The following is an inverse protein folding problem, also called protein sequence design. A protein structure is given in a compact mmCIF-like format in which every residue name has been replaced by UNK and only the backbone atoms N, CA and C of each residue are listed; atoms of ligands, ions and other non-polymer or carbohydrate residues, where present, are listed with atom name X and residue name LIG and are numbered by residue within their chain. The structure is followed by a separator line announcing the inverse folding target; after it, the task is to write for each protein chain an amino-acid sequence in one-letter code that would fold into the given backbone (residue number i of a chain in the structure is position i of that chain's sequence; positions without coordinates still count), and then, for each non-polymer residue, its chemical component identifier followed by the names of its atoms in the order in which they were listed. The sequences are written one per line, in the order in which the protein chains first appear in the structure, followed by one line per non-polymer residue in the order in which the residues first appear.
data_IF_077862829500
#
_entry.id   IF_077862829500
#
_cell.length_a   1.000
_cell.length_b   1.000
_cell.length_c   1.000
_cell.angle_alpha   90.00
_cell.angle_beta   90.00
_cell.angle_gamma   90.00
#
_symmetry.space_group_name_H-M   'P 1'
#
loop_
_entity.id
_entity.type
_entity.pdbx_description
1 polymer ?
#
# COMPACT_ATOMS: atom_id res chain seq x y z
N UNK A 1 20.81 -30.25 -25.59
CA UNK A 1 19.97 -28.97 -24.79
C UNK A 1 19.65 -30.58 -23.58
N UNK A 2 20.10 -30.44 -22.78
CA UNK A 2 20.00 -31.44 -21.48
C UNK A 2 18.39 -32.08 -21.95
N UNK A 3 16.93 -31.54 -21.69
CA UNK A 3 15.75 -32.28 -21.37
C UNK A 3 15.23 -33.08 -22.41
N UNK A 4 16.57 -33.45 -23.76
CA UNK A 4 15.56 -34.48 -24.76
C UNK A 4 15.82 -35.94 -24.57
N UNK A 5 16.92 -36.40 -23.37
CA UNK A 5 17.39 -37.83 -23.24
C UNK A 5 16.08 -38.40 -22.93
N UNK A 6 15.54 -38.03 -21.78
CA UNK A 6 14.57 -38.78 -21.25
C UNK A 6 13.05 -38.10 -21.65
N UNK A 7 12.41 -37.48 -22.48
CA UNK A 7 11.19 -37.16 -23.22
C UNK A 7 10.40 -38.32 -23.59
N UNK A 8 10.40 -39.43 -23.85
CA UNK A 8 9.59 -40.82 -23.91
C UNK A 8 9.18 -41.36 -22.59
N UNK A 9 10.18 -40.88 -21.05
CA UNK A 9 9.67 -41.79 -19.97
C UNK A 9 9.21 -40.66 -19.34
N UNK A 10 8.81 -39.32 -19.41
CA UNK A 10 8.48 -38.04 -18.91
C UNK A 10 6.57 -38.67 -18.23
N UNK A 11 6.32 -38.87 -18.90
CA UNK A 11 4.85 -39.71 -18.70
C UNK A 11 4.67 -40.45 -17.32
N UNK A 12 5.56 -40.76 -17.37
CA UNK A 12 5.96 -42.09 -15.83
C UNK A 12 6.53 -40.89 -14.56
N UNK A 13 6.93 -39.57 -14.49
CA UNK A 13 7.23 -38.78 -13.41
C UNK A 13 5.60 -38.06 -13.09
N UNK A 14 5.33 -38.70 -12.16
CA UNK A 14 3.80 -37.74 -11.69
C UNK A 14 4.05 -36.67 -11.49
N UNK A 15 3.30 -35.70 -11.95
CA UNK A 15 2.68 -34.13 -11.97
C UNK A 15 2.88 -33.46 -10.41
N UNK A 16 3.92 -33.50 -10.20
CA UNK A 16 4.01 -32.57 -8.48
C UNK A 16 3.13 -31.45 -8.32
N UNK A 17 2.01 -31.73 -7.68
CA UNK A 17 0.89 -30.55 -7.61
C UNK A 17 1.27 -29.79 -6.30
N UNK A 18 2.13 -28.95 -6.19
CA UNK A 18 2.23 -27.98 -5.25
C UNK A 18 0.77 -26.96 -5.16
N UNK A 19 0.17 -26.79 -3.93
CA UNK A 19 -0.85 -25.87 -3.54
C UNK A 19 -0.70 -24.70 -2.35
N UNK A 20 -0.03 -23.58 -2.75
CA UNK A 20 0.22 -22.80 -2.13
C UNK A 20 -1.00 -22.38 -0.51
N UNK A 21 -0.72 -22.95 -0.16
CA UNK A 21 -2.04 -22.73 1.37
C UNK A 21 -1.69 -21.55 2.50
N UNK A 22 -0.74 -20.93 2.31
CA UNK A 22 0.16 -20.14 3.51
C UNK A 22 -0.39 -18.45 2.61
N UNK A 23 -0.66 -18.72 1.73
CA UNK A 23 -0.86 -17.41 0.89
C UNK A 23 -1.43 -16.21 1.73
N UNK A 24 -2.58 -16.48 2.19
CA UNK A 24 -3.57 -15.61 2.91
C UNK A 24 -2.15 -14.89 4.03
N UNK A 25 -1.57 -15.71 4.91
CA UNK A 25 -0.70 -15.13 6.16
C UNK A 25 0.45 -14.67 5.48
N UNK A 26 1.10 -14.72 4.31
CA UNK A 26 1.91 -13.88 3.95
C UNK A 26 1.82 -12.86 3.33
N UNK A 27 0.24 -12.58 2.64
CA UNK A 27 0.20 -11.00 2.34
C UNK A 27 -0.83 -10.40 3.51
N UNK A 28 -1.06 -10.97 4.44
CA UNK A 28 -0.53 -10.24 5.82
C UNK A 28 0.13 -9.61 6.37
N UNK A 29 1.34 -10.38 6.52
CA UNK A 29 2.72 -10.15 6.71
C UNK A 29 3.00 -8.82 5.54
N UNK A 30 2.62 -9.29 4.48
CA UNK A 30 2.92 -7.95 3.33
C UNK A 30 2.55 -6.77 3.69
N UNK A 31 1.26 -6.78 4.48
CA UNK A 31 0.46 -5.58 4.26
C UNK A 31 0.74 -4.66 5.64
N UNK A 32 1.50 -5.33 6.32
CA UNK A 32 1.93 -5.06 7.24
C UNK A 32 3.69 -4.35 7.54
N UNK A 33 4.28 -5.05 6.43
CA UNK A 33 5.62 -3.93 5.38
C UNK A 33 4.78 -2.92 5.11
N UNK A 34 4.47 -1.99 6.06
CA UNK A 34 4.43 -0.51 5.34
C UNK A 34 3.12 0.18 6.03
N UNK A 35 2.97 -0.46 7.19
CA UNK A 35 1.94 0.02 8.49
C UNK A 35 2.81 1.08 9.45
N UNK A 36 2.29 1.87 9.22
CA UNK A 36 2.83 3.09 10.22
C UNK A 36 1.35 3.83 11.29
N UNK A 37 2.20 3.21 12.67
CA UNK A 37 1.36 3.90 13.72
C UNK A 37 1.90 5.02 13.93
N UNK A 38 1.20 6.49 13.75
CA UNK A 38 1.22 7.57 14.74
C UNK A 38 0.30 7.61 15.33
N UNK A 39 1.12 8.70 16.84
CA UNK A 39 0.27 9.31 18.07
C UNK A 39 0.18 10.93 17.73
N UNK A 40 -0.79 11.10 17.65
CA UNK A 40 -1.36 12.54 17.32
C UNK A 40 -2.07 13.24 18.42
N UNK A 41 -1.54 14.62 18.94
CA UNK A 41 -2.43 15.05 20.01
C UNK A 41 -3.90 15.29 19.45
N UNK A 42 -4.52 15.41 20.44
CA UNK A 42 -6.21 15.62 19.94
C UNK A 42 -6.31 17.36 19.28
N UNK A 43 -5.05 17.98 19.88
CA UNK A 43 -5.26 19.61 19.56
C UNK A 43 -5.09 19.63 17.70
N UNK A 44 -3.70 18.84 17.54
CA UNK A 44 -3.49 18.60 16.01
C UNK A 44 -4.86 18.00 14.96
N UNK A 45 -5.18 16.79 15.60
CA UNK A 45 -6.43 16.12 15.00
C UNK A 45 -7.79 16.94 14.85
N UNK A 46 -8.11 17.91 15.53
CA UNK A 46 -8.87 18.87 15.44
C UNK A 46 -8.95 20.12 14.03
N UNK A 47 -7.26 20.19 13.88
CA UNK A 47 -7.08 21.25 13.24
C UNK A 47 -6.79 20.47 11.66
N UNK A 48 -7.02 18.77 11.46
CA UNK A 48 -7.22 18.08 10.22
C UNK A 48 -8.41 18.61 9.35
N UNK A 49 -9.17 18.84 9.94
CA UNK A 49 -10.80 18.89 9.21
C UNK A 49 -10.68 19.93 8.22
N UNK A 50 -10.91 20.26 7.14
CA UNK A 50 -10.46 21.19 6.13
C UNK A 50 -11.90 21.79 6.53
N UNK A 51 -11.31 23.74 6.60
CA UNK A 51 -12.84 24.64 6.58
C UNK A 51 -13.46 24.21 5.29
N UNK A 52 -14.66 24.45 5.56
CA UNK A 52 -15.96 24.30 4.49
C UNK A 52 -15.41 26.11 3.60
N UNK A 53 -15.66 25.46 2.22
CA UNK A 53 -15.16 25.90 0.81
C UNK A 53 -16.04 27.03 0.56
N UNK A 54 -15.63 28.24 0.20
CA UNK A 54 -17.54 29.14 -0.52
C UNK A 54 -16.95 29.31 -1.42
N UNK A 55 -15.85 28.81 -2.31
CA UNK A 55 -15.88 28.75 -3.87
C UNK A 55 -15.52 28.13 -4.48
N UNK A 56 -16.46 27.69 -5.71
CA UNK A 56 -16.59 26.94 -7.09
C UNK A 56 -15.74 25.58 -6.61
N UNK A 57 -16.01 24.32 -6.99
CA UNK A 57 -14.93 23.11 -6.53
C UNK A 57 -15.61 22.00 -5.82
N UNK A 58 -14.72 21.32 -5.76
CA UNK A 58 -14.93 20.07 -4.37
C UNK A 58 -14.83 20.68 -3.06
N UNK A 59 -15.10 20.22 -2.16
CA UNK A 59 -14.89 20.54 -0.18
C UNK A 59 -13.88 19.31 -0.18
N UNK A 60 -12.84 20.26 0.16
CA UNK A 60 -11.74 19.53 0.63
C UNK A 60 -12.05 18.76 2.28
N UNK A 61 -12.04 17.21 2.29
CA UNK A 61 -11.68 17.00 3.81
C UNK A 61 -10.68 16.94 4.72
N UNK A 62 -9.40 17.19 4.34
CA UNK A 62 -8.12 17.48 4.89
C UNK A 62 -7.89 18.97 5.02
N UNK A 63 -6.93 19.52 5.74
CA UNK A 63 -6.58 20.79 6.06
C UNK A 63 -5.16 21.12 5.19
N UNK A 64 -4.52 22.07 4.92
CA UNK A 64 -3.23 22.15 4.49
C UNK A 64 -2.48 20.98 5.30
N UNK A 65 -2.49 21.27 6.96
CA UNK A 65 -1.66 20.98 7.71
C UNK A 65 -1.75 19.59 7.49
N UNK A 66 -2.92 18.92 7.85
CA UNK A 66 -3.04 17.39 7.55
C UNK A 66 -2.09 17.31 6.04
N UNK A 67 -2.54 17.85 5.21
CA UNK A 67 -1.68 17.41 3.80
C UNK A 67 -0.27 17.44 4.10
N UNK A 68 0.70 18.25 4.39
CA UNK A 68 1.53 18.89 4.29
C UNK A 68 2.06 18.27 5.47
N UNK A 69 1.92 17.61 6.71
CA UNK A 69 2.33 16.36 7.56
C UNK A 69 2.46 15.34 7.13
N UNK A 70 1.14 15.01 6.09
CA UNK A 70 1.45 13.13 5.63
C UNK A 70 2.53 13.53 4.78
N UNK A 71 2.56 14.40 3.62
CA UNK A 71 3.87 15.02 2.36
C UNK A 71 5.08 14.51 3.43
N UNK A 72 5.22 15.21 4.48
CA UNK A 72 6.60 15.42 5.24
C UNK A 72 7.16 13.87 6.02
N UNK A 73 5.69 13.66 6.37
CA UNK A 73 6.30 11.96 7.12
C UNK A 73 6.79 11.21 5.90
N UNK A 74 5.74 10.83 4.69
CA UNK A 74 6.09 10.30 3.34
C UNK A 74 7.77 10.98 2.97
N UNK A 75 8.04 11.72 3.07
CA UNK A 75 9.45 12.14 2.33
C UNK A 75 10.65 11.51 3.78
N UNK A 76 10.19 11.64 4.56
CA UNK A 76 11.15 11.52 5.63
C UNK A 76 11.05 9.64 5.68
N UNK A 77 9.87 8.90 5.44
CA UNK A 77 9.99 7.72 5.40
C UNK A 77 10.77 7.01 4.27
N UNK A 78 10.53 7.83 2.67
CA UNK A 78 10.73 7.00 1.72
C UNK A 78 9.67 6.58 1.13
N UNK A 79 8.66 7.42 1.33
CA UNK A 79 7.24 6.99 0.65
C UNK A 79 6.93 8.35 -0.26
N UNK A 80 7.36 8.02 -1.32
CA UNK A 80 6.61 9.40 -2.40
C UNK A 80 4.34 9.39 -2.35
N UNK A 81 4.34 9.79 -1.48
CA UNK A 81 2.68 9.93 -1.55
C UNK A 81 3.03 11.38 -2.55
N UNK A 82 2.53 10.87 -4.21
CA UNK A 82 2.89 11.60 -5.30
C UNK A 82 1.38 12.58 -4.91
N UNK A 83 1.40 13.79 -5.23
CA UNK A 83 0.47 14.84 -5.17
C UNK A 83 -0.83 14.81 -6.19
N UNK A 84 -1.62 13.64 -6.44
CA UNK A 84 -2.60 13.64 -7.05
C UNK A 84 -3.37 14.42 -6.51
N UNK A 85 -4.09 15.62 -7.07
CA UNK A 85 -5.11 16.79 -6.67
C UNK A 85 -6.00 16.15 -7.62
N UNK A 86 -6.89 15.15 -7.39
CA UNK A 86 -8.13 14.98 -7.80
C UNK A 86 -9.53 16.03 -7.22
N UNK A 87 -10.01 16.57 -8.18
CA UNK A 87 -10.77 18.07 -8.04
C UNK A 87 -12.16 17.49 -8.39
#
# INVERSE_FOLDING_TARGET
MPFKHNAARRHRIGKMKFKVTNWAEYEAGLRRRGSLTLWVTEEALSLWQAPKRSTRGGQPRYSDLAIETALTLGSVLGRDFARRRVY
#
